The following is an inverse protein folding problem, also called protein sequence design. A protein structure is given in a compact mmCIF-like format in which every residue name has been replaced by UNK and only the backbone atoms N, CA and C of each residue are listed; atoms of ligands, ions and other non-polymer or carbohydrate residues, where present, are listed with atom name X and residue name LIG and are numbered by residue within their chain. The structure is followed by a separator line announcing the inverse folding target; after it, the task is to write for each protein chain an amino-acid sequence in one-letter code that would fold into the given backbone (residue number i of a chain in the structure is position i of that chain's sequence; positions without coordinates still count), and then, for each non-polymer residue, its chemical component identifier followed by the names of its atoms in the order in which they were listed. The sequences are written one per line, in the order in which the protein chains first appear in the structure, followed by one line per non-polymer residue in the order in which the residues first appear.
data_IF_943773435200
#
_entry.id   IF_943773435200
#
_cell.length_a   1.000
_cell.length_b   1.000
_cell.length_c   1.000
_cell.angle_alpha   90.00
_cell.angle_beta   90.00
_cell.angle_gamma   90.00
#
_symmetry.space_group_name_H-M   'P 1'
#
loop_
_entity.id
_entity.type
_entity.pdbx_description
1 polymer ?
#
# COMPACT_ATOMS: atom_id res chain seq x y z
N UNK A 1 12.89 -8.70 7.55
CA UNK A 1 12.65 -7.51 6.56
C UNK A 1 13.08 -7.26 5.36
N UNK A 2 12.53 -6.14 4.96
CA UNK A 2 12.89 -5.86 3.58
C UNK A 2 12.07 -7.23 2.35
N UNK A 3 11.26 -7.50 2.80
CA UNK A 3 10.06 -8.16 2.16
C UNK A 3 9.38 -7.72 0.72
N UNK A 4 9.10 -8.10 -0.11
CA UNK A 4 8.67 -6.75 -0.98
C UNK A 4 7.06 -7.90 -0.80
N UNK A 5 5.86 -7.04 -1.05
CA UNK A 5 4.87 -7.15 -0.63
C UNK A 5 3.77 -6.44 -1.52
N UNK A 6 2.01 -7.16 -1.57
CA UNK A 6 1.50 -6.34 -2.54
C UNK A 6 -0.05 -6.39 -2.13
N UNK A 7 -0.81 -6.02 -2.20
CA UNK A 7 -2.53 -6.40 -2.39
C UNK A 7 -2.73 -7.27 -3.49
N UNK A 8 -3.21 -8.44 -3.12
CA UNK A 8 -3.49 -9.83 -4.02
C UNK A 8 -5.44 -9.55 -3.64
N UNK A 9 -5.68 -9.58 -4.43
CA UNK A 9 -7.48 -10.50 -4.87
C UNK A 9 -7.72 -11.51 -5.66
N UNK A 10 -8.22 -12.02 -5.51
CA UNK A 10 -8.68 -13.55 -6.32
C UNK A 10 -7.37 -14.19 -7.01
N UNK A 11 -6.37 -14.21 -6.13
CA UNK A 11 -4.69 -14.20 -6.42
C UNK A 11 -4.27 -13.19 -7.39
N UNK A 12 -4.45 -12.51 -7.83
CA UNK A 12 -3.62 -11.33 -8.60
C UNK A 12 -3.68 -10.12 -8.02
N UNK A 13 -2.50 -9.61 -8.62
CA UNK A 13 -2.13 -8.04 -8.06
C UNK A 13 -2.93 -7.13 -8.21
N UNK A 14 -3.68 -6.12 -7.28
CA UNK A 14 -4.54 -5.30 -7.11
C UNK A 14 -4.11 -4.06 -6.76
N UNK A 15 -3.19 -2.90 -7.59
CA UNK A 15 -3.26 -1.76 -7.00
C UNK A 15 -2.06 -0.98 -6.04
N UNK A 16 -1.42 -1.58 -5.34
CA UNK A 16 -0.40 -1.46 -4.35
C UNK A 16 0.51 -2.55 -3.84
N UNK A 17 1.78 -1.81 -4.02
CA UNK A 17 3.04 -2.86 -3.35
C UNK A 17 4.01 -2.02 -2.37
N UNK A 18 4.48 -2.86 -1.62
CA UNK A 18 5.61 -2.12 -0.69
C UNK A 18 6.42 -2.75 0.12
N UNK A 19 7.36 -2.52 0.66
CA UNK A 19 8.42 -3.06 1.48
C UNK A 19 8.47 -3.08 3.06
N UNK A 20 7.97 -4.93 3.42
CA UNK A 20 7.79 -5.04 4.63
C UNK A 20 9.04 -4.68 5.91
N UNK A 21 8.40 -3.72 6.83
CA UNK A 21 9.26 -3.41 7.64
C UNK A 21 9.21 -4.59 9.35
N UNK A 22 7.32 -4.64 9.49
CA UNK A 22 7.31 -5.44 10.73
C UNK A 22 5.90 -5.09 10.83
N UNK A 23 4.78 -5.90 12.00
CA UNK A 23 3.68 -5.63 12.25
C UNK A 23 3.53 -5.38 13.56
N UNK A 24 2.37 -4.75 13.91
CA UNK A 24 2.30 -5.17 15.10
C UNK A 24 0.41 -4.99 15.17
N UNK A 25 -0.17 -4.86 16.45
CA UNK A 25 -1.56 -4.97 16.84
C UNK A 25 -1.99 -3.49 15.80
N UNK A 26 -1.57 -2.56 15.66
CA UNK A 26 -1.93 -1.56 14.60
C UNK A 26 -2.18 -1.98 13.19
N UNK A 27 -1.26 -2.33 12.60
CA UNK A 27 -1.44 -3.12 10.88
C UNK A 27 0.34 -2.91 10.57
N UNK A 28 0.48 -3.35 9.69
CA UNK A 28 1.76 -3.60 8.89
C UNK A 28 2.86 -2.26 8.67
N UNK A 29 3.89 -2.38 9.13
CA UNK A 29 4.99 -1.30 8.74
C UNK A 29 5.43 -1.33 7.72
N UNK A 30 5.57 -0.32 6.63
CA UNK A 30 5.84 -0.30 5.21
C UNK A 30 6.76 0.82 4.93
N UNK A 31 7.78 0.57 3.63
CA UNK A 31 8.13 1.81 3.30
C UNK A 31 7.14 1.58 2.09
N UNK A 32 6.43 2.41 0.99
CA UNK A 32 5.78 3.12 0.16
C UNK A 32 5.96 4.18 -0.21
N UNK A 33 5.25 4.14 -1.91
CA UNK A 33 5.51 5.76 -2.20
C UNK A 33 4.24 5.08 -3.10
N UNK A 34 3.62 6.64 -3.57
CA UNK A 34 2.65 6.69 -4.68
C UNK A 34 3.36 8.14 -5.89
N UNK A 35 2.64 7.77 -7.01
CA UNK A 35 2.56 8.86 -8.29
C UNK A 35 1.17 9.41 -7.39
N UNK A 36 1.52 11.11 -8.17
CA UNK A 36 0.59 12.09 -8.40
C UNK A 36 -0.60 11.27 -9.18
N UNK A 37 -2.33 11.08 -8.72
CA UNK A 37 -3.23 10.95 -9.68
C UNK A 37 -4.21 11.58 -9.78
N UNK A 38 -4.32 12.06 -10.68
CA UNK A 38 -5.00 13.51 -11.72
C UNK A 38 -6.43 12.56 -12.34
N UNK A 39 -7.40 13.24 -12.31
CA UNK A 39 -8.55 13.44 -13.24
C UNK A 39 -8.30 13.55 -14.60
N UNK A 40 -9.20 12.75 -15.57
CA UNK A 40 -8.76 13.65 -17.04
C UNK A 40 -9.40 14.97 -17.51
N UNK A 41 -9.54 15.67 -16.20
CA UNK A 41 -8.84 17.05 -16.52
C UNK A 41 -7.90 17.55 -15.96
N UNK A 42 -7.26 16.68 -15.41
CA UNK A 42 -5.56 17.59 -14.97
C UNK A 42 -5.58 17.97 -13.37
N UNK A 43 -7.00 17.74 -12.63
CA UNK A 43 -7.48 18.07 -11.65
C UNK A 43 -6.51 17.23 -10.58
N UNK A 44 -5.55 17.49 -9.64
CA UNK A 44 -5.00 16.14 -8.37
C UNK A 44 -6.00 15.43 -7.94
N UNK A 45 -6.18 14.67 -7.78
CA UNK A 45 -7.29 13.46 -7.11
C UNK A 45 -6.54 13.08 -5.81
N UNK A 46 -5.00 12.86 -6.21
CA UNK A 46 -4.42 12.13 -4.75
C UNK A 46 -2.92 12.79 -5.03
N UNK A 47 -2.06 13.39 -4.23
CA UNK A 47 -0.79 14.25 -4.32
C UNK A 47 0.11 13.04 -4.53
N UNK A 48 1.41 13.25 -5.31
CA UNK A 48 2.55 12.38 -5.00
C UNK A 48 3.23 12.60 -3.61
N UNK A 49 3.31 10.81 -3.36
CA UNK A 49 4.50 10.95 -2.18
C UNK A 49 5.50 9.95 -2.29
N UNK A 50 6.90 11.00 -1.59
CA UNK A 50 7.96 10.13 -1.97
C UNK A 50 7.99 8.64 -0.92
N UNK A 51 9.36 8.08 -1.38
CA UNK A 51 9.20 6.59 -0.08
C UNK A 51 9.33 7.72 1.47
N UNK A 52 8.36 6.84 2.13
CA UNK A 52 8.13 7.00 3.45
C UNK A 52 7.76 5.94 4.15
N UNK A 53 7.76 5.91 5.47
CA UNK A 53 7.29 5.12 5.89
C UNK A 53 6.20 4.94 6.91
N UNK A 54 4.74 4.39 6.74
CA UNK A 54 3.71 4.18 7.38
C UNK A 54 3.25 3.32 7.61
N UNK A 55 2.35 3.61 8.91
CA UNK A 55 1.17 2.00 8.97
C UNK A 55 0.14 1.84 8.23
N UNK A 56 0.12 0.96 7.40
CA UNK A 56 -1.17 0.57 6.78
C UNK A 56 -2.27 -0.51 7.85
N UNK A 57 -2.64 0.25 8.10
CA UNK A 57 -3.91 -0.06 9.01
C UNK A 57 -4.62 -2.07 9.26
N UNK A 58 -4.69 -2.88 9.97
CA UNK A 58 -5.81 -3.67 9.93
C UNK A 58 -6.57 -3.10 9.81
N UNK A 59 -7.42 -3.83 8.52
CA UNK A 59 -9.10 -3.61 7.99
C UNK A 59 -8.96 -2.07 7.84
N UNK A 60 -7.79 -1.63 7.08
CA UNK A 60 -8.10 -0.16 6.80
C UNK A 60 -8.69 0.23 5.81
N UNK A 61 -9.25 2.00 5.39
CA UNK A 61 -10.62 1.97 4.27
C UNK A 61 -9.29 1.70 2.89
N UNK A 62 -9.94 0.95 2.19
CA UNK A 62 -9.74 0.93 0.39
C UNK A 62 -8.90 -0.39 0.91
N UNK A 63 -8.71 -1.02 -0.47
CA UNK A 63 -7.44 -2.23 -1.29
C UNK A 63 -5.96 -1.47 -0.36
N UNK A 64 -5.38 -0.41 -1.16
CA UNK A 64 -4.27 0.14 -0.87
C UNK A 64 -3.88 0.50 0.89
N UNK A 65 -4.70 0.24 1.73
CA UNK A 65 -4.89 0.75 3.05
C UNK A 65 -5.39 -0.09 4.12
N UNK A 66 -5.53 -1.43 3.46
CA UNK A 66 -5.56 -2.28 4.64
C UNK A 66 -5.07 -3.69 4.75
N UNK A 67 -3.97 -3.98 6.11
CA UNK A 67 -2.71 -4.67 5.90
C UNK A 67 -3.61 -5.88 5.59
N UNK A 68 -4.75 -6.73 5.50
CA UNK A 68 -5.14 -7.96 5.86
C UNK A 68 -5.17 -8.41 4.04
N UNK A 69 -4.88 -7.40 3.22
CA UNK A 69 -5.08 -7.55 1.40
C UNK A 69 -3.63 -8.11 1.11
N UNK A 70 -2.38 -7.69 1.89
CA UNK A 70 -1.20 -7.69 1.85
C UNK A 70 -0.88 -9.03 1.74
N UNK A 71 0.27 -9.58 0.81
CA UNK A 71 0.88 -10.73 1.11
C UNK A 71 2.02 -10.87 0.23
N UNK A 72 3.03 -11.92 0.69
CA UNK A 72 4.23 -11.97 0.20
C UNK A 72 4.26 -12.30 -1.08
N UNK A 73 5.15 -11.33 -2.01
CA UNK A 73 5.05 -11.42 -3.77
C UNK A 73 6.37 -12.91 -3.72
N UNK A 74 5.52 -13.50 -4.30
CA UNK A 74 6.41 -14.59 -4.73
C UNK A 74 6.29 -15.16 -6.21
#
# INVERSE_FOLDING_TARGET
MGTAIATFIDGKYNGHAAIYLGQNAEGIQVVDQWAERKDGKGKVLRPAQPPHTRTIKWNGKGISNDGMLFHVIQ
#
